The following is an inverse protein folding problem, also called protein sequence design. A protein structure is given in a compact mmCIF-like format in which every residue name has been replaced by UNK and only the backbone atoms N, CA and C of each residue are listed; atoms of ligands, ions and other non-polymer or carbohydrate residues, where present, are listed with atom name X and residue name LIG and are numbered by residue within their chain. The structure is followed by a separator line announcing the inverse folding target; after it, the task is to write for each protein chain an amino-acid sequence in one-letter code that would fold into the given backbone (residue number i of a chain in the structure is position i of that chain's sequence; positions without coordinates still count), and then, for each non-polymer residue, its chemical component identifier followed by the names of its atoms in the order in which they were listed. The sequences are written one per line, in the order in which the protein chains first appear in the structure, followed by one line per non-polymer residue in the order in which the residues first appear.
data_IF_326819717706
#
_entry.id   IF_326819717706
#
_cell.length_a   1.000
_cell.length_b   1.000
_cell.length_c   1.000
_cell.angle_alpha   90.00
_cell.angle_beta   90.00
_cell.angle_gamma   90.00
#
_symmetry.space_group_name_H-M   'P 1'
#
loop_
_entity.id
_entity.type
_entity.pdbx_description
1 polymer ?
#
# COMPACT_ATOMS: atom_id res chain seq x y z
N UNK A 1 4.90 -3.44 -17.27
CA UNK A 1 4.57 -3.95 -16.64
C UNK A 1 4.61 -4.98 -15.91
N UNK A 2 4.23 -4.96 -14.86
CA UNK A 2 4.27 -6.09 -13.66
C UNK A 2 2.94 -7.03 -13.63
N UNK A 3 2.04 -6.24 -14.60
CA UNK A 3 0.68 -7.43 -14.67
C UNK A 3 -0.88 -6.37 -13.87
N UNK A 4 0.09 -5.09 -13.53
CA UNK A 4 -0.62 -4.12 -13.10
C UNK A 4 -2.55 -3.81 -13.47
N UNK A 5 -2.83 -3.90 -12.62
CA UNK A 5 -4.21 -3.40 -13.23
C UNK A 5 -4.50 -2.06 -13.67
N UNK A 6 -5.25 -2.20 -14.75
CA UNK A 6 -5.55 -0.85 -14.76
C UNK A 6 -6.35 0.27 -13.66
N UNK A 7 -6.13 1.10 -13.97
CA UNK A 7 -7.04 2.69 -13.18
C UNK A 7 -8.34 2.27 -13.78
N UNK A 8 -9.28 2.28 -12.54
CA UNK A 8 -10.97 2.51 -13.25
C UNK A 8 -10.92 3.84 -13.92
N UNK A 9 -12.20 3.71 -14.60
CA UNK A 9 -12.60 4.97 -15.44
C UNK A 9 -12.83 5.89 -14.55
N UNK A 10 -13.89 6.01 -13.28
CA UNK A 10 -14.08 6.69 -12.67
C UNK A 10 -13.20 7.45 -11.69
N UNK A 11 -11.84 6.65 -11.25
CA UNK A 11 -10.65 7.31 -10.80
C UNK A 11 -10.02 7.92 -12.03
N UNK A 12 -9.64 7.78 -12.77
CA UNK A 12 -8.89 7.93 -14.22
C UNK A 12 -9.83 9.46 -14.39
N UNK A 13 -11.10 9.74 -14.56
CA UNK A 13 -11.83 10.86 -14.75
C UNK A 13 -11.82 11.74 -13.23
N UNK A 14 -11.91 11.18 -12.31
CA UNK A 14 -11.40 12.38 -10.90
C UNK A 14 -9.98 12.87 -11.13
N UNK A 15 -8.85 12.12 -11.31
CA UNK A 15 -7.65 12.96 -11.68
C UNK A 15 -7.75 14.10 -12.58
N UNK A 16 -8.62 13.19 -13.82
CA UNK A 16 -8.58 14.46 -14.77
C UNK A 16 -9.14 15.97 -14.53
N UNK A 17 -9.99 15.58 -13.69
CA UNK A 17 -10.92 16.63 -13.30
C UNK A 17 -10.01 17.53 -11.97
N UNK A 18 -8.93 16.75 -11.77
CA UNK A 18 -8.85 17.73 -10.95
C UNK A 18 -7.01 17.73 -11.84
N UNK A 19 -6.86 18.31 -13.10
CA UNK A 19 -5.92 18.28 -13.44
C UNK A 19 -4.55 17.68 -13.41
N UNK A 20 -4.67 16.26 -13.01
CA UNK A 20 -3.53 15.70 -13.35
C UNK A 20 -3.72 14.86 -14.56
N UNK A 21 -2.53 14.89 -15.18
CA UNK A 21 -2.63 14.17 -16.54
C UNK A 21 -1.83 13.20 -16.56
N UNK A 22 -2.34 11.66 -16.92
CA UNK A 22 -1.65 10.36 -17.07
C UNK A 22 -0.90 9.73 -17.84
N UNK A 23 0.04 9.56 -17.61
CA UNK A 23 0.96 8.53 -18.99
C UNK A 23 1.69 7.19 -18.42
N UNK A 24 1.09 6.10 -18.98
CA UNK A 24 2.29 4.63 -18.82
C UNK A 24 3.03 4.89 -18.89
N UNK A 25 3.96 4.36 -17.96
CA UNK A 25 5.84 4.31 -17.78
C UNK A 25 6.02 2.76 -18.00
N UNK A 26 6.66 2.40 -19.27
CA UNK A 26 7.89 1.22 -18.86
C UNK A 26 8.32 1.10 -18.05
N UNK A 27 9.40 0.66 -17.13
CA UNK A 27 10.27 0.90 -16.38
C UNK A 27 11.34 0.02 -16.95
N UNK A 28 11.33 -1.01 -18.27
CA UNK A 28 12.02 -1.87 -18.88
C UNK A 28 12.88 -1.28 -19.44
N UNK A 29 12.14 -0.11 -20.18
CA UNK A 29 12.65 0.94 -21.00
C UNK A 29 13.46 2.03 -20.64
N UNK A 30 13.12 2.30 -19.88
CA UNK A 30 13.75 3.81 -19.22
C UNK A 30 14.74 3.47 -18.53
N UNK A 31 15.93 4.57 -18.25
CA UNK A 31 16.84 4.25 -17.61
C UNK A 31 16.91 5.42 -16.10
N UNK A 32 16.05 6.27 -16.38
CA UNK A 32 15.68 7.02 -15.46
C UNK A 32 14.05 7.45 -15.69
N UNK A 33 13.39 8.06 -14.36
CA UNK A 33 11.82 8.59 -14.55
C UNK A 33 11.77 9.89 -15.07
N UNK A 34 10.83 9.91 -15.97
CA UNK A 34 10.84 11.49 -16.23
C UNK A 34 11.00 12.69 -15.61
N UNK A 35 11.41 13.38 -15.55
CA UNK A 35 11.48 14.84 -14.89
C UNK A 35 10.26 15.57 -14.43
N UNK A 36 9.25 14.87 -15.51
CA UNK A 36 8.11 15.88 -14.90
C UNK A 36 7.59 14.82 -14.43
N UNK A 37 7.51 13.45 -14.38
CA UNK A 37 6.60 12.77 -13.16
C UNK A 37 6.55 12.99 -11.99
N UNK A 38 5.29 13.28 -11.70
CA UNK A 38 5.32 14.11 -10.26
C UNK A 38 5.03 13.11 -9.38
N UNK A 39 4.19 11.85 -9.73
CA UNK A 39 4.22 10.39 -8.79
C UNK A 39 4.04 9.23 -9.71
N UNK A 40 4.66 8.79 -9.42
CA UNK A 40 4.62 6.99 -9.89
C UNK A 40 3.30 6.34 -9.52
N UNK A 41 2.39 5.84 -10.09
CA UNK A 41 1.38 4.86 -9.44
C UNK A 41 1.52 3.59 -9.31
N UNK A 42 1.73 2.88 -8.41
CA UNK A 42 1.95 1.35 -9.13
C UNK A 42 0.44 0.45 -8.63
N UNK A 43 -0.65 -0.21 -9.28
CA UNK A 43 -1.86 -0.58 -9.49
C UNK A 43 -1.64 -2.22 -8.99
N UNK A 44 -1.55 -2.43 -8.05
CA UNK A 44 -1.59 -4.02 -7.54
C UNK A 44 -0.59 -4.97 -8.68
N UNK A 45 0.41 -4.90 -8.43
CA UNK A 45 1.66 -5.47 -9.17
C UNK A 45 1.78 -6.68 -8.99
N UNK A 46 1.31 -7.57 -9.99
CA UNK A 46 1.66 -9.23 -9.40
C UNK A 46 3.00 -10.11 -9.63
N UNK A 47 4.05 -8.96 -10.29
CA UNK A 47 5.55 -9.64 -10.39
C UNK A 47 6.54 -8.78 -9.73
N UNK A 48 7.67 -9.44 -9.61
CA UNK A 48 8.71 -8.79 -9.02
C UNK A 48 9.29 -7.28 -10.04
N UNK A 49 9.84 -6.57 -9.83
CA UNK A 49 10.86 -5.64 -10.38
C UNK A 49 11.91 -6.08 -10.74
N UNK A 50 12.35 -6.18 -12.11
CA UNK A 50 13.90 -6.49 -12.26
C UNK A 50 14.93 -5.56 -11.28
N UNK A 51 15.86 -6.13 -11.19
CA UNK A 51 16.99 -5.43 -10.38
C UNK A 51 17.34 -4.08 -11.07
N UNK A 52 17.24 -3.46 -12.31
CA UNK A 52 17.28 -2.03 -13.05
C UNK A 52 16.27 -1.54 -12.75
N UNK A 53 14.94 -2.33 -13.07
CA UNK A 53 13.82 -1.55 -12.12
C UNK A 53 13.73 -1.06 -11.11
N UNK A 54 14.31 -1.64 -10.12
CA UNK A 54 14.22 -1.29 -9.16
C UNK A 54 15.52 -0.30 -8.08
N UNK A 55 16.46 -0.28 -9.28
CA UNK A 55 17.59 0.79 -9.06
C UNK A 55 16.94 1.96 -9.72
N UNK A 56 16.00 1.67 -10.71
CA UNK A 56 15.79 3.39 -11.14
C UNK A 56 14.99 3.89 -10.14
N UNK A 57 13.82 3.00 -9.88
CA UNK A 57 12.72 3.53 -8.83
C UNK A 57 13.29 3.77 -7.67
N UNK A 58 14.49 3.45 -6.96
CA UNK A 58 15.32 3.90 -5.87
C UNK A 58 15.59 5.33 -6.01
N UNK A 59 16.59 5.50 -6.88
CA UNK A 59 17.20 6.37 -7.64
C UNK A 59 15.96 7.89 -7.40
N UNK A 60 14.91 7.18 -7.94
CA UNK A 60 13.62 8.10 -8.51
C UNK A 60 13.25 8.66 -6.66
N UNK A 61 12.84 7.97 -5.91
CA UNK A 61 12.91 8.07 -4.65
C UNK A 61 13.92 9.15 -3.78
N UNK A 62 15.07 8.69 -3.79
CA UNK A 62 15.79 8.87 -3.07
C UNK A 62 16.13 10.78 -3.38
N UNK A 63 15.42 11.08 -4.99
CA UNK A 63 16.38 12.00 -5.52
C UNK A 63 14.64 13.44 -4.93
N UNK A 64 13.64 12.80 -4.04
CA UNK A 64 12.73 13.30 -3.12
C UNK A 64 11.26 12.92 -4.82
N UNK A 65 11.59 11.74 -5.33
CA UNK A 65 10.28 11.43 -6.45
C UNK A 65 9.01 11.03 -4.86
N UNK A 66 7.86 11.27 -5.66
CA UNK A 66 6.82 10.28 -4.95
C UNK A 66 6.04 9.11 -5.86
N UNK A 67 5.43 8.37 -4.93
CA UNK A 67 5.18 6.89 -4.93
C UNK A 67 3.64 7.32 -4.43
N UNK A 68 2.43 6.10 -5.42
CA UNK A 68 1.53 5.69 -4.87
C UNK A 68 1.65 4.29 -5.22
N UNK A 69 1.66 2.86 -4.13
CA UNK A 69 1.58 1.64 -4.35
C UNK A 69 0.63 1.06 -3.63
N UNK A 70 -0.48 0.62 -4.25
CA UNK A 70 -1.52 -0.48 -4.22
C UNK A 70 -1.30 -1.95 -4.36
N UNK A 71 -1.07 -2.65 -3.13
CA UNK A 71 -0.48 -3.91 -3.11
C UNK A 71 -1.99 -5.20 -2.74
N UNK A 72 -1.85 -5.99 -3.56
CA UNK A 72 -2.74 -7.10 -3.37
C UNK A 72 -1.76 -8.41 -2.83
N UNK A 73 -3.01 -9.14 -2.01
CA UNK A 73 -3.14 -10.72 -1.73
C UNK A 73 -2.27 -11.63 -2.98
N UNK A 74 -0.98 -11.40 -3.19
CA UNK A 74 -0.04 -12.51 -4.46
C UNK A 74 0.80 -13.95 -3.80
N UNK A 75 0.71 -14.60 -4.39
CA UNK A 75 1.74 -16.06 -4.05
C UNK A 75 2.99 -15.61 -4.59
N UNK A 76 3.04 -14.63 -5.84
CA UNK A 76 4.56 -14.14 -5.98
C UNK A 76 5.54 -13.45 -5.07
N UNK A 77 6.36 -14.33 -5.15
CA UNK A 77 7.73 -13.65 -4.46
C UNK A 77 8.50 -12.20 -5.14
N UNK A 78 8.68 -10.91 -4.46
CA UNK A 78 8.91 -9.69 -4.77
C UNK A 78 9.99 -9.05 -4.04
N UNK A 79 11.07 -10.00 -4.32
CA UNK A 79 12.23 -9.47 -3.52
C UNK A 79 12.93 -8.12 -3.63
N UNK A 80 12.55 -8.07 -4.98
CA UNK A 80 12.88 -6.24 -5.30
C UNK A 80 12.19 -5.20 -5.21
N UNK A 81 10.97 -5.60 -4.68
CA UNK A 81 9.87 -4.46 -4.68
C UNK A 81 10.13 -4.36 -2.96
N UNK A 82 10.10 -5.76 -2.35
CA UNK A 82 10.28 -5.97 -1.07
C UNK A 82 11.86 -5.00 -0.29
N UNK A 83 12.76 -5.17 -1.12
CA UNK A 83 14.08 -4.22 -0.55
C UNK A 83 13.66 -2.62 -0.80
N UNK A 84 12.87 -2.60 -2.11
CA UNK A 84 12.40 -0.87 -1.77
C UNK A 84 11.69 -0.67 -0.63
N UNK A 85 10.71 -1.26 -0.49
CA UNK A 85 9.87 -0.99 0.70
C UNK A 85 10.52 -1.14 2.04
N UNK A 86 11.61 -1.91 2.12
CA UNK A 86 12.12 -2.11 3.29
C UNK A 86 13.43 -0.91 3.32
N UNK A 87 13.69 -0.65 2.62
CA UNK A 87 14.73 0.89 2.71
C UNK A 87 13.40 1.73 3.27
N UNK A 88 12.43 1.77 3.28
CA UNK A 88 11.87 2.92 3.90
C UNK A 88 11.03 2.37 4.85
N UNK A 89 11.12 1.24 5.66
CA UNK A 89 10.99 0.64 7.04
C UNK A 89 9.70 -0.24 7.11
N UNK A 90 9.04 -0.44 5.90
CA UNK A 90 7.83 -1.43 5.77
C UNK A 90 8.38 -2.75 4.83
N UNK A 91 7.00 -3.30 5.49
CA UNK A 91 7.08 -5.06 4.45
C UNK A 91 5.84 -4.99 4.23
N UNK A 92 5.07 -5.67 3.64
CA UNK A 92 3.99 -6.35 3.23
C UNK A 92 3.81 -7.83 3.96
N UNK A 93 3.22 -8.00 5.13
CA UNK A 93 2.69 -9.34 5.47
C UNK A 93 2.13 -10.33 4.87
N UNK A 94 2.58 -11.47 4.45
CA UNK A 94 2.07 -12.47 3.72
C UNK A 94 0.73 -12.98 4.59
N UNK A 95 -0.84 -13.21 3.95
CA UNK A 95 -1.74 -13.40 4.31
C UNK A 95 -2.72 -12.47 4.18
N UNK A 96 -3.89 -13.03 4.75
CA UNK A 96 -5.28 -12.13 4.34
C UNK A 96 -5.52 -11.87 5.85
N UNK A 97 -6.11 -10.71 6.27
CA UNK A 97 -6.62 -9.93 7.37
C UNK A 97 -8.10 -10.96 7.10
N UNK A 98 -8.65 -11.08 8.54
CA UNK A 98 -9.49 -11.45 9.16
C UNK A 98 -9.79 -10.34 9.88
N UNK A 99 -11.66 -9.95 9.94
CA UNK A 99 -11.92 -9.13 10.84
C UNK A 99 -13.03 -9.93 11.79
N UNK A 100 -13.05 -9.51 13.08
CA UNK A 100 -14.00 -9.98 14.25
C UNK A 100 -14.60 -9.15 14.88
N UNK A 101 -14.32 -7.88 14.69
CA UNK A 101 -15.23 -6.66 15.30
C UNK A 101 -16.96 -6.31 14.20
N UNK A 102 -17.45 -6.62 14.64
CA UNK A 102 -18.64 -6.48 13.38
C UNK A 102 -18.59 -5.19 12.93
N UNK A 103 -18.18 -3.96 13.53
CA UNK A 103 -18.19 -2.85 12.80
C UNK A 103 -16.90 -2.65 12.00
N UNK A 104 -15.57 -3.17 12.03
CA UNK A 104 -14.72 -3.28 11.28
C UNK A 104 -14.60 -4.04 9.88
N UNK A 105 -15.41 -4.50 9.50
CA UNK A 105 -16.11 -5.41 8.58
C UNK A 105 -17.49 -5.53 7.96
N UNK A 106 -17.53 -5.72 6.66
CA UNK A 106 -19.07 -6.22 5.85
C UNK A 106 -19.75 -7.27 6.74
N UNK A 107 -20.49 -7.28 7.18
CA UNK A 107 -21.57 -8.39 7.77
C UNK A 107 -21.32 -9.51 6.94
N UNK A 108 -21.06 -11.18 7.43
CA UNK A 108 -20.79 -12.44 6.88
C UNK A 108 -19.68 -12.17 6.05
N UNK A 109 -19.33 -11.41 5.95
CA UNK A 109 -17.83 -11.32 5.14
C UNK A 109 -16.09 -10.53 5.72
N UNK A 110 -15.68 -11.50 6.58
CA UNK A 110 -14.96 -10.92 7.88
C UNK A 110 -13.40 -10.39 6.81
N UNK A 111 -13.57 -10.73 6.02
CA UNK A 111 -12.36 -10.02 5.46
C UNK A 111 -12.57 -9.39 4.01
N UNK A 112 -13.58 -8.45 4.00
CA UNK A 112 -14.11 -6.81 3.50
C UNK A 112 -14.10 -5.81 4.57
N UNK A 113 -13.00 -5.55 4.92
CA UNK A 113 -12.24 -4.55 5.55
C UNK A 113 -13.17 -3.17 5.75
N UNK A 114 -13.76 -2.58 6.87
CA UNK A 114 -13.88 -1.43 7.27
C UNK A 114 -13.00 -1.01 7.97
N UNK A 115 -11.66 -0.37 7.68
CA UNK A 115 -10.50 0.08 8.61
C UNK A 115 -10.73 1.75 9.13
N UNK A 116 -10.32 1.67 10.39
CA UNK A 116 -10.50 2.72 11.01
C UNK A 116 -9.27 3.89 9.99
N UNK A 117 -9.74 5.13 9.78
CA UNK A 117 -8.99 5.53 9.32
C UNK A 117 -8.57 7.07 9.97
N UNK A 118 -7.42 6.94 10.04
CA UNK A 118 -6.48 7.83 11.02
C UNK A 118 -6.38 9.51 10.20
N UNK A 119 -6.72 10.39 11.12
CA UNK A 119 -6.17 11.87 11.14
C UNK A 119 -5.17 12.34 10.50
N UNK A 120 -4.62 12.59 9.04
CA UNK A 120 -3.35 12.93 7.97
C UNK A 120 -4.07 13.71 7.01
N UNK A 121 -3.20 15.03 6.76
CA UNK A 121 -3.47 15.56 5.78
C UNK A 121 -3.86 14.95 4.14
N UNK A 122 -4.17 13.32 3.94
CA UNK A 122 -4.15 12.65 3.20
C UNK A 122 -5.52 12.36 3.33
N UNK A 123 -6.10 11.93 4.80
CA UNK A 123 -7.30 11.22 4.86
C UNK A 123 -8.31 12.34 5.20
N UNK A 124 -7.71 13.58 5.80
CA UNK A 124 -8.64 14.44 6.32
C UNK A 124 -9.92 15.16 5.63
N UNK A 125 -9.99 15.02 4.05
CA UNK A 125 -10.91 15.75 3.29
C UNK A 125 -12.02 14.39 3.16
N UNK A 126 -11.13 13.39 3.26
CA UNK A 126 -12.37 12.07 3.26
C UNK A 126 -13.37 11.95 4.25
N UNK A 127 -12.16 12.15 5.30
CA UNK A 127 -13.24 11.94 6.84
C UNK A 127 -14.40 12.86 7.21
N UNK A 128 -13.52 14.59 7.16
CA UNK A 128 -15.09 15.78 6.39
C UNK A 128 -15.88 15.16 5.84
N UNK A 129 -16.09 14.29 5.08
CA UNK A 129 -17.29 13.82 4.06
C UNK A 129 -17.75 12.63 4.84
N UNK A 130 -17.08 12.11 5.83
CA UNK A 130 -17.97 10.80 6.30
C UNK A 130 -17.51 9.55 5.76
N UNK A 131 -17.14 9.96 4.78
CA UNK A 131 -16.60 8.77 4.10
C UNK A 131 -16.08 7.18 4.55
N UNK A 132 -16.76 6.18 3.84
CA UNK A 132 -16.32 5.02 4.41
C UNK A 132 -15.46 4.16 2.93
N UNK A 133 -14.44 3.74 3.22
CA UNK A 133 -13.53 2.97 2.84
C UNK A 133 -13.62 1.59 3.28
N UNK A 134 -13.85 0.86 1.84
CA UNK A 134 -13.98 -0.61 1.76
C UNK A 134 -12.68 -1.32 1.37
N UNK A 135 -11.94 -2.29 2.05
CA UNK A 135 -11.03 -2.82 1.65
C UNK A 135 -11.33 -4.10 1.56
N UNK A 136 -11.23 -5.09 0.11
CA UNK A 136 -11.55 -6.12 -0.03
C UNK A 136 -10.32 -7.48 0.03
N UNK A 137 -10.09 -8.46 1.07
CA UNK A 137 -8.69 -9.06 0.66
C UNK A 137 -7.47 -8.53 0.84
N UNK A 138 -7.55 -7.70 2.20
CA UNK A 138 -6.42 -6.74 2.57
C UNK A 138 -5.16 -7.80 3.12
N UNK A 139 -3.68 -7.65 2.77
CA UNK A 139 -2.89 -7.61 3.69
C UNK A 139 -2.48 -7.01 4.85
N UNK A 140 -1.54 -7.42 5.68
CA UNK A 140 -0.80 -6.03 6.91
C UNK A 140 0.04 -5.64 6.26
N UNK A 141 0.30 -4.62 6.71
CA UNK A 141 1.74 -3.53 6.08
C UNK A 141 2.30 -3.59 7.71
N UNK A 142 3.42 -3.79 7.65
CA UNK A 142 4.50 -4.27 8.89
C UNK A 142 5.15 -3.07 9.02
N UNK A 143 5.67 -2.54 10.13
CA UNK A 143 6.92 -1.50 10.51
C UNK A 143 8.10 -2.27 11.02
N UNK A 144 8.85 -2.17 10.14
CA UNK A 144 10.22 -2.63 10.23
C UNK A 144 10.87 -1.65 11.79
N UNK A 145 11.62 -2.40 12.58
CA UNK A 145 12.53 -1.86 13.24
C UNK A 145 13.85 -0.95 12.75
N UNK A 146 14.10 -1.07 12.09
CA UNK A 146 15.50 -0.71 11.24
C UNK A 146 14.59 0.30 9.96
N UNK A 147 14.75 0.88 10.34
CA UNK A 147 14.63 2.64 9.62
C UNK A 147 15.27 3.43 9.59
N UNK A 148 15.74 4.28 8.50
CA UNK A 148 16.60 5.51 8.56
C UNK A 148 15.81 6.70 9.59
N UNK A 149 16.43 7.94 10.57
CA UNK A 149 16.11 8.47 10.75
C UNK A 149 15.48 9.73 10.47
N UNK A 150 15.78 9.72 9.09
CA UNK A 150 15.09 10.89 8.10
C UNK A 150 13.55 10.22 7.75
N UNK A 151 13.14 9.45 8.01
CA UNK A 151 12.29 8.69 7.54
C UNK A 151 10.85 8.66 8.40
N UNK A 152 9.74 8.57 7.91
CA UNK A 152 8.87 8.28 9.19
C UNK A 152 7.19 8.08 8.62
N UNK A 153 6.64 6.72 9.28
CA UNK A 153 5.38 6.52 8.78
C UNK A 153 4.85 6.55 9.61
N UNK A 154 3.47 6.91 8.95
CA UNK A 154 2.19 7.42 9.84
C UNK A 154 1.00 6.17 9.19
N UNK A 155 0.49 5.98 9.97
CA UNK A 155 -0.51 4.78 10.02
C UNK A 155 -1.83 5.55 9.42
N UNK A 156 -2.47 5.24 8.18
CA UNK A 156 -4.04 6.29 7.52
C UNK A 156 -4.94 5.11 7.90
N UNK A 157 -4.86 3.96 7.97
CA UNK A 157 -5.87 2.91 7.76
C UNK A 157 -5.68 1.81 8.47
N UNK A 158 -6.12 1.72 9.65
CA UNK A 158 -5.98 0.45 10.72
C UNK A 158 -7.49 -0.20 10.96
N UNK A 159 -6.91 -1.61 11.30
CA UNK A 159 -7.96 -2.52 11.32
C UNK A 159 -8.44 -2.41 13.49
N UNK A 160 -9.31 -3.12 13.53
CA UNK A 160 -9.72 -3.08 14.91
C UNK A 160 -8.40 -4.05 15.55
N UNK A 161 -8.37 -3.99 17.22
CA UNK A 161 -7.58 -4.98 17.90
C UNK A 161 -8.61 -6.22 18.12
N UNK A 162 -9.49 -6.91 17.61
CA UNK A 162 -10.16 -7.87 17.26
C UNK A 162 -9.74 -8.81 15.29
N UNK A 163 -8.73 -8.04 15.02
CA UNK A 163 -8.31 -8.58 13.84
C UNK A 163 -7.09 -9.39 13.46
N UNK A 164 -7.18 -10.16 12.72
CA UNK A 164 -5.91 -10.85 12.75
C UNK A 164 -5.56 -11.38 11.30
N UNK A 165 -4.15 -11.66 11.11
CA UNK A 165 -3.72 -11.73 9.59
C UNK A 165 -3.69 -13.76 10.02
N UNK A 166 -4.60 -14.16 8.66
CA UNK A 166 -4.60 -15.26 8.13
C UNK A 166 -3.28 -15.44 7.22
N UNK A 167 -1.96 -16.79 7.87
CA UNK A 167 -1.66 -17.25 6.05
C UNK A 167 -2.09 -18.06 5.72
N UNK A 168 -2.77 -19.42 6.71
CA UNK A 168 -3.77 -20.30 6.08
C UNK A 168 -5.14 -20.10 5.98
N UNK A 169 -5.75 -19.69 4.62
CA UNK A 169 -6.93 -19.21 4.31
C UNK A 169 -7.84 -20.48 4.37
N UNK A 170 -7.23 -21.93 4.49
CA UNK A 170 -8.16 -22.79 4.55
C UNK A 170 -9.06 -23.09 5.70
N UNK A 171 -9.04 -21.98 6.86
CA UNK A 171 -10.10 -21.81 8.23
C UNK A 171 -10.05 -20.30 7.89
N UNK A 172 -11.08 -19.22 8.39
CA UNK A 172 -11.02 -17.82 8.55
C UNK A 172 -11.21 -17.75 9.84
N UNK A 173 -10.95 -18.39 11.10
CA UNK A 173 -11.20 -18.64 12.70
C UNK A 173 -9.63 -18.51 12.63
N UNK A 174 -9.73 -17.85 13.93
CA UNK A 174 -8.14 -17.49 14.44
C UNK A 174 -7.66 -18.42 15.09
N UNK A 175 -6.17 -18.72 15.00
CA UNK A 175 -5.14 -19.71 15.68
C UNK A 175 -4.14 -19.26 16.68
N UNK A 176 -3.81 -20.01 17.54
CA UNK A 176 -2.34 -19.22 17.97
C UNK A 176 -1.55 -19.18 17.05
N UNK A 177 -0.91 -18.24 17.06
CA UNK A 177 0.14 -17.63 15.82
C UNK A 177 0.08 -17.16 15.15
N UNK A 178 -1.30 -16.57 15.13
CA UNK A 178 -2.03 -15.60 13.58
C UNK A 178 -1.46 -14.38 14.47
N UNK A 179 -1.00 -13.45 13.29
CA UNK A 179 -0.64 -11.99 14.09
C UNK A 179 -1.84 -11.17 14.63
N UNK A 180 -2.10 -10.68 15.06
CA UNK A 180 -3.22 -9.75 16.34
C UNK A 180 -3.18 -8.29 16.04
N UNK A 181 -4.05 -8.22 15.91
CA UNK A 181 -3.99 -6.63 15.35
C UNK A 181 -4.39 -5.24 17.01
N UNK A 182 -4.27 -4.55 16.81
CA UNK A 182 -4.50 -3.82 15.05
C UNK A 182 -3.53 -3.52 14.18
N UNK A 183 -4.02 -4.07 13.17
CA UNK A 183 -3.19 -4.97 12.09
C UNK A 183 -3.11 -3.15 10.87
N UNK A 184 -1.84 -2.46 10.59
CA UNK A 184 -1.92 -1.42 9.57
C UNK A 184 -1.99 -1.76 8.13
N UNK A 185 -3.22 -1.30 7.67
CA UNK A 185 -3.50 -1.45 6.04
C UNK A 185 -3.24 -0.53 4.96
N UNK A 186 -2.63 0.68 5.51
CA UNK A 186 -2.42 2.11 4.79
C UNK A 186 -1.81 2.98 5.48
N UNK A 187 -0.40 3.26 4.72
CA UNK A 187 0.25 4.36 5.28
C UNK A 187 0.92 5.31 4.57
N UNK A 188 0.98 6.65 4.95
CA UNK A 188 2.06 7.58 4.78
C UNK A 188 3.90 7.42 5.17
N UNK A 189 4.44 7.50 3.97
CA UNK A 189 5.76 7.55 3.77
C UNK A 189 6.44 8.86 3.95
N UNK A 190 7.16 9.42 4.91
CA UNK A 190 7.74 10.31 4.25
C UNK A 190 9.45 10.70 4.82
N UNK A 191 10.15 10.59 3.60
CA UNK A 191 11.57 11.13 3.68
C UNK A 191 12.32 12.61 3.77
N UNK A 192 12.57 12.97 5.04
CA UNK A 192 12.87 14.62 4.93
C UNK A 192 14.94 14.12 4.14
N UNK A 193 14.63 14.58 2.83
CA UNK A 193 15.95 14.13 2.36
C UNK A 193 16.36 16.05 2.28
N UNK A 194 17.50 16.04 2.78
CA UNK A 194 18.84 17.08 2.78
C UNK A 194 18.93 17.75 1.91
N UNK A 195 18.36 19.41 1.53
CA UNK A 195 18.28 19.84 0.62
C UNK A 195 20.28 20.42 0.27
#
# INVERSE_FOLDING_TARGET
GHGEDALSESFTAALEKEGVAQESLNLTTVSQIPEDAGCLFFNVPVSDLSEGEAAVLTSYLEQGGRMVLISGITSAQMPNLDRVLSAYGVAAAQGMIVESDSNGAIPSYPNFLLPQIRSHAITDPFLQENGLLLLPNAHAIVHLDEVRSTVSIEDLLVTSEASYLKTDTSTLSYQEGDLTGPLSVGVAITEDTAQ
#
